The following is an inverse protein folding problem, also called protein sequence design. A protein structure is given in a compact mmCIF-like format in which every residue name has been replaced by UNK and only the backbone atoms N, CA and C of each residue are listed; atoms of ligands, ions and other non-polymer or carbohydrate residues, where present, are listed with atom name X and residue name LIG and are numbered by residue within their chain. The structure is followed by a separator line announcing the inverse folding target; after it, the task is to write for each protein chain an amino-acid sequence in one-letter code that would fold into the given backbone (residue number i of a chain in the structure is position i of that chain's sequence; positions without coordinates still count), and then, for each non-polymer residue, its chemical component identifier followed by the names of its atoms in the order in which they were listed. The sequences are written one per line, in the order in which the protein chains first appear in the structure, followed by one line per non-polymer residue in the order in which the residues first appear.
data_IF_262256468100
#
_entry.id   IF_262256468100
#
_cell.length_a   1.000
_cell.length_b   1.000
_cell.length_c   1.000
_cell.angle_alpha   90.00
_cell.angle_beta   90.00
_cell.angle_gamma   90.00
#
_symmetry.space_group_name_H-M   'P 1'
#
loop_
_entity.id
_entity.type
_entity.pdbx_description
1 polymer ?
#
# COMPACT_ATOMS: atom_id res chain seq x y z
N UNK A 1 -24.93 -21.52 -2.32
CA UNK A 1 -24.34 -20.59 -1.58
C UNK A 1 -22.81 -19.94 -2.39
N UNK A 2 -22.88 -18.79 -2.75
CA UNK A 2 -21.81 -18.05 -3.45
C UNK A 2 -20.91 -17.01 -2.45
N UNK A 3 -19.23 -17.08 -2.28
CA UNK A 3 -18.80 -16.56 -1.77
C UNK A 3 -17.90 -15.44 -2.77
N UNK A 4 -17.90 -14.21 -2.33
CA UNK A 4 -16.83 -13.33 -2.80
C UNK A 4 -15.50 -13.91 -2.36
N UNK A 5 -14.92 -13.84 -3.50
CA UNK A 5 -13.41 -14.57 -3.23
C UNK A 5 -12.43 -14.09 -4.20
N UNK A 6 -11.17 -13.15 -4.37
CA UNK A 6 -9.72 -12.74 -4.57
C UNK A 6 -8.78 -13.16 -4.07
N UNK A 7 -7.90 -13.66 -4.85
CA UNK A 7 -6.32 -14.28 -4.75
C UNK A 7 -5.30 -13.81 -5.56
N UNK A 8 -4.23 -13.00 -5.43
CA UNK A 8 -2.91 -12.91 -5.68
C UNK A 8 -2.20 -13.97 -5.84
N UNK A 9 -1.11 -14.22 -6.69
CA UNK A 9 -0.13 -15.44 -6.65
C UNK A 9 1.09 -14.60 -7.25
N UNK A 10 2.39 -15.28 -6.26
CA UNK A 10 3.42 -14.82 -6.97
C UNK A 10 4.07 -15.97 -7.33
N UNK A 11 4.80 -16.28 -7.83
CA UNK A 11 5.70 -17.61 -8.49
C UNK A 11 7.12 -17.77 -7.70
N UNK A 12 7.85 -16.34 -7.12
CA UNK A 12 8.94 -16.25 -7.09
C UNK A 12 9.39 -14.84 -6.24
N UNK A 13 9.95 -14.86 -5.21
CA UNK A 13 10.65 -13.69 -4.58
C UNK A 13 11.59 -12.78 -5.45
N UNK A 14 11.24 -11.56 -5.57
CA UNK A 14 12.04 -10.67 -6.33
C UNK A 14 13.33 -10.96 -6.25
N UNK A 15 14.11 -10.96 -7.55
CA UNK A 15 15.65 -11.72 -7.24
C UNK A 15 16.59 -10.10 -6.71
N UNK A 16 16.18 -9.44 -6.24
CA UNK A 16 16.72 -7.75 -6.14
C UNK A 16 16.19 -7.57 -4.95
N UNK A 17 15.45 -8.32 -4.44
CA UNK A 17 15.64 -8.38 -2.76
C UNK A 17 16.39 -7.87 -1.99
N UNK A 18 16.37 -6.68 -1.77
CA UNK A 18 17.21 -6.16 -0.51
C UNK A 18 17.11 -5.84 1.10
N UNK A 19 17.36 -6.55 1.86
CA UNK A 19 17.63 -6.82 3.36
C UNK A 19 18.23 -5.72 4.06
N UNK A 20 17.95 -4.26 3.18
CA UNK A 20 17.90 -3.00 3.60
C UNK A 20 16.50 -2.50 3.48
N UNK A 21 16.33 -1.96 4.69
CA UNK A 21 14.51 -1.47 5.16
C UNK A 21 14.45 -0.26 5.00
N UNK A 22 14.66 0.16 3.63
CA UNK A 22 14.27 1.25 3.00
C UNK A 22 13.02 1.48 2.27
N UNK A 23 12.27 0.20 1.70
CA UNK A 23 10.92 -0.18 1.46
C UNK A 23 10.94 -1.55 1.79
N UNK A 24 9.04 -1.72 2.04
CA UNK A 24 8.90 -2.73 2.75
C UNK A 24 8.25 -3.51 0.66
N UNK A 25 8.84 -4.73 0.75
CA UNK A 25 8.88 -5.53 -0.08
C UNK A 25 8.63 -7.18 0.24
N UNK A 26 7.05 -7.19 0.16
CA UNK A 26 6.19 -8.55 0.32
C UNK A 26 4.82 -7.96 0.43
N UNK A 27 4.22 -8.85 1.45
CA UNK A 27 2.41 -8.39 1.86
C UNK A 27 2.17 -7.52 2.63
N UNK A 28 1.22 -6.56 1.76
CA UNK A 28 0.98 -5.51 2.33
C UNK A 28 -0.79 -5.26 2.51
N UNK A 29 -1.04 -5.04 3.88
CA UNK A 29 -2.57 -4.47 3.91
C UNK A 29 -2.76 -3.32 4.68
N UNK A 30 -3.71 -2.96 4.67
CA UNK A 30 -4.45 -1.97 5.77
C UNK A 30 -5.81 -2.72 6.01
N UNK A 31 -6.38 -3.03 7.10
CA UNK A 31 -7.18 -3.60 7.59
C UNK A 31 -7.46 -3.22 8.44
N UNK A 32 -9.09 -2.62 8.55
CA UNK A 32 -9.82 -1.92 9.87
C UNK A 32 -9.05 -0.74 10.62
N UNK A 33 -8.58 -0.05 9.71
CA UNK A 33 -7.30 1.04 10.35
C UNK A 33 -6.09 0.68 10.70
N UNK A 34 -5.92 -0.49 10.55
CA UNK A 34 -4.61 -1.19 10.80
C UNK A 34 -3.98 -1.49 9.77
N UNK A 35 -2.17 -0.87 9.58
CA UNK A 35 -1.52 -1.34 8.21
C UNK A 35 -0.48 -3.16 9.54
N UNK A 36 -0.54 -3.59 8.07
CA UNK A 36 -0.01 -4.69 8.26
C UNK A 36 0.97 -5.12 7.18
N UNK A 37 1.55 -5.51 7.37
CA UNK A 37 2.91 -5.51 6.10
C UNK A 37 3.96 -6.86 7.12
N UNK A 38 3.90 -8.26 5.71
CA UNK A 38 4.75 -9.35 6.48
C UNK A 38 5.74 -9.65 5.19
N UNK A 39 6.75 -9.85 5.68
CA UNK A 39 7.75 -10.00 4.57
C UNK A 39 7.47 -11.67 4.43
N UNK A 40 8.20 -12.37 3.05
CA UNK A 40 8.09 -13.49 2.35
C UNK A 40 8.61 -14.67 2.92
N UNK A 41 9.71 -14.43 3.98
CA UNK A 41 10.57 -15.34 4.96
C UNK A 41 9.17 -15.66 6.02
N UNK A 42 8.36 -14.40 6.33
CA UNK A 42 7.42 -14.99 7.78
C UNK A 42 6.16 -15.51 7.68
N UNK A 43 6.02 -15.44 5.99
CA UNK A 43 4.75 -16.07 5.63
C UNK A 43 5.52 -17.51 4.92
N UNK A 44 6.42 -17.72 4.75
CA UNK A 44 7.00 -19.30 4.52
C UNK A 44 6.74 -19.77 5.85
N UNK A 45 7.34 -19.28 7.01
CA UNK A 45 7.35 -20.24 8.22
C UNK A 45 6.31 -20.02 8.66
N UNK A 46 4.80 -18.94 8.39
CA UNK A 46 4.01 -19.06 9.05
C UNK A 46 2.79 -18.21 8.67
N UNK A 47 1.64 -19.15 8.39
CA UNK A 47 0.78 -17.82 7.66
C UNK A 47 -0.19 -17.19 8.76
N UNK A 48 -0.57 -16.25 7.81
CA UNK A 48 -1.05 -14.59 8.69
C UNK A 48 -2.93 -15.04 8.23
N UNK A 49 -3.38 -14.60 9.08
CA UNK A 49 -4.89 -14.42 8.67
C UNK A 49 -5.10 -13.16 9.67
N UNK A 50 -6.17 -12.58 8.83
CA UNK A 50 -7.57 -11.52 9.91
C UNK A 50 -8.55 -11.68 9.32
N UNK A 51 -9.74 -11.71 10.09
CA UNK A 51 -10.66 -11.14 9.83
C UNK A 51 -10.92 -9.42 9.42
N UNK A 52 -11.88 -8.54 8.46
CA UNK A 52 -11.73 -7.39 8.51
C UNK A 52 -13.20 -7.02 7.90
N UNK A 53 -13.99 -5.58 8.39
CA UNK A 53 -15.03 -5.20 7.41
C UNK A 53 -14.91 -4.39 6.59
N UNK A 54 -13.54 -3.69 6.54
CA UNK A 54 -12.63 -3.02 5.17
C UNK A 54 -11.38 -2.74 4.74
N UNK A 55 -10.91 -2.66 4.34
CA UNK A 55 -9.53 -2.14 3.67
C UNK A 55 -8.60 -3.19 2.69
N UNK A 56 -8.01 -3.34 2.22
CA UNK A 56 -7.22 -3.76 0.88
C UNK A 56 -6.13 -4.34 1.26
N UNK A 57 -5.97 -5.59 0.47
CA UNK A 57 -4.90 -6.34 0.69
C UNK A 57 -3.63 -7.08 -0.48
N UNK A 58 -3.09 -6.98 -1.00
CA UNK A 58 -1.98 -7.12 -1.89
C UNK A 58 -0.72 -7.42 -1.44
N UNK A 59 0.04 -7.80 -2.43
CA UNK A 59 1.47 -8.17 -2.60
C UNK A 59 2.54 -6.77 -3.61
N UNK A 60 3.21 -6.65 -2.50
CA UNK A 60 4.24 -5.32 -3.14
C UNK A 60 5.88 -5.69 -3.34
N UNK A 61 6.16 -5.11 -4.61
CA UNK A 61 7.59 -4.98 -5.18
C UNK A 61 8.31 -3.56 -4.66
N UNK A 62 9.38 -3.65 -5.41
CA UNK A 62 10.14 -2.45 -5.12
C UNK A 62 9.74 -0.88 -5.84
N UNK A 63 9.22 -1.42 -7.08
CA UNK A 63 8.46 -0.45 -8.07
C UNK A 63 6.99 -0.74 -7.81
N UNK A 64 5.96 -1.89 -7.75
CA UNK A 64 5.18 -2.41 -7.89
C UNK A 64 4.34 -2.97 -6.81
N UNK A 65 3.11 -2.42 -7.61
CA UNK A 65 1.81 -2.98 -6.13
C UNK A 65 0.94 -3.73 -6.98
N UNK A 66 0.39 -4.92 -6.62
CA UNK A 66 -0.62 -5.40 -6.95
C UNK A 66 -1.69 -5.91 -5.74
N UNK A 67 -3.01 -5.17 -5.59
CA UNK A 67 -4.06 -5.05 -4.80
C UNK A 67 -5.17 -4.90 -4.88
N UNK A 68 -5.69 -5.88 -3.77
CA UNK A 68 -7.31 -6.44 -3.92
C UNK A 68 -8.28 -5.77 -3.17
N UNK A 69 -9.42 -5.27 -3.73
CA UNK A 69 -10.22 -4.46 -2.79
C UNK A 69 -11.34 -5.09 -2.73
N UNK A 70 -11.65 -5.87 -1.45
CA UNK A 70 -13.06 -6.64 -0.61
C UNK A 70 -13.69 -5.50 -1.72
N UNK A 71 -15.34 -6.00 -1.75
CA UNK A 71 -16.53 -5.57 -1.64
C UNK A 71 -16.65 -4.93 0.08
N UNK A 72 -17.19 -3.44 -0.71
CA UNK A 72 -17.81 -2.84 0.93
C UNK A 72 -18.44 -3.04 1.72
N UNK A 73 -18.47 -3.15 2.83
CA UNK A 73 -19.94 -3.45 4.16
C UNK A 73 -20.18 -5.21 3.98
N UNK A 74 -19.26 -5.69 4.04
CA UNK A 74 -19.24 -7.41 3.84
C UNK A 74 -17.61 -7.44 5.05
N UNK A 75 -18.17 -8.12 5.89
CA UNK A 75 -16.74 -8.83 6.62
C UNK A 75 -16.19 -9.95 5.65
N UNK A 76 -14.63 -9.60 5.53
CA UNK A 76 -13.97 -10.83 5.12
C UNK A 76 -12.94 -11.55 5.27
N UNK A 77 -12.22 -12.51 5.05
CA UNK A 77 -10.81 -13.17 5.85
C UNK A 77 -10.12 -13.03 5.09
N UNK A 78 -8.97 -11.71 5.48
CA UNK A 78 -7.44 -12.23 4.38
C UNK A 78 -6.61 -13.47 5.10
N UNK A 79 -6.05 -13.95 4.02
CA UNK A 79 -4.99 -14.53 4.04
C UNK A 79 -3.76 -14.53 3.48
N UNK A 80 -2.71 -14.55 4.01
CA UNK A 80 -1.22 -14.37 3.16
C UNK A 80 -0.84 -16.13 3.85
N UNK A 81 -0.26 -16.64 2.66
CA UNK A 81 0.21 -17.87 3.10
C UNK A 81 1.52 -18.86 1.84
N UNK A 82 1.82 -19.37 2.00
CA UNK A 82 3.28 -20.50 1.15
C UNK A 82 2.66 -21.64 1.25
N UNK A 83 1.89 -22.28 -0.40
CA UNK A 83 2.19 -23.12 -0.89
C UNK A 83 3.23 -23.51 -2.02
N UNK A 84 4.22 -23.69 -1.87
CA UNK A 84 4.90 -23.65 -3.16
C UNK A 84 4.99 -22.21 -3.73
N UNK A 85 4.22 -21.59 -3.73
CA UNK A 85 3.78 -20.12 -4.26
C UNK A 85 3.20 -19.64 -2.70
N UNK A 86 3.38 -17.76 -3.29
CA UNK A 86 3.08 -17.19 -2.08
C UNK A 86 1.64 -16.24 -2.91
N UNK A 87 0.48 -16.53 -2.02
CA UNK A 87 -0.46 -16.54 -1.87
C UNK A 87 -1.13 -15.18 -1.37
N UNK A 88 -1.56 -13.94 -1.24
CA UNK A 88 -2.28 -12.89 -0.89
C UNK A 88 -4.22 -13.10 -1.15
N UNK A 89 -4.69 -13.21 -0.63
CA UNK A 89 -6.54 -13.78 -0.80
C UNK A 89 -7.20 -12.98 0.32
N UNK A 90 -8.58 -12.98 0.00
CA UNK A 90 -9.74 -12.34 0.87
C UNK A 90 -10.80 -13.89 0.26
N UNK A 91 -11.16 -14.07 1.56
CA UNK A 91 -12.72 -14.18 0.89
C UNK A 91 -14.10 -13.74 2.31
N UNK A 92 -15.06 -13.55 1.43
CA UNK A 92 -16.55 -13.54 2.57
C UNK A 92 -16.42 -14.04 3.28
N UNK A 93 -16.86 -13.98 4.12
CA UNK A 93 -17.73 -14.88 5.33
C UNK A 93 -18.97 -15.03 5.80
N UNK A 94 -19.95 -14.33 5.17
CA UNK A 94 -20.96 -13.90 4.59
C UNK A 94 -21.37 -14.60 3.07
N UNK A 95 -21.99 -15.77 2.83
CA UNK A 95 -22.53 -16.04 1.24
C UNK A 95 -23.11 -15.19 0.86
N UNK A 96 -23.52 -15.21 -0.50
CA UNK A 96 -24.25 -14.83 -1.76
C UNK A 96 -25.45 -15.19 -1.18
N UNK A 97 -27.01 -14.62 -1.21
CA UNK A 97 -28.21 -15.60 -1.07
C UNK A 97 -28.78 -14.87 -2.58
N UNK A 98 -28.97 -15.72 -3.25
CA UNK A 98 -29.47 -15.65 -4.47
C UNK A 98 -31.18 -16.02 -4.35
N UNK A 99 -32.25 -15.70 -4.25
CA UNK A 99 -33.88 -15.54 -4.40
C UNK A 99 -33.93 -15.81 -5.95
N UNK A 100 -35.26 -16.54 -6.13
CA UNK A 100 -35.63 -16.90 -7.39
C UNK A 100 -36.42 -15.70 -7.90
N UNK A 101 -35.91 -15.35 -9.15
CA UNK A 101 -36.10 -14.39 -9.93
C UNK A 101 -35.18 -12.83 -9.23
N UNK A 102 -34.40 -13.01 -8.70
CA UNK A 102 -33.09 -11.54 -8.77
C UNK A 102 -31.68 -11.62 -8.78
N UNK A 103 -31.22 -10.87 -9.01
CA UNK A 103 -29.75 -10.70 -9.32
C UNK A 103 -29.12 -9.96 -8.48
N UNK A 104 -27.75 -10.42 -7.86
CA UNK A 104 -27.38 -10.07 -6.74
C UNK A 104 -25.80 -9.28 -7.79
N UNK A 105 -25.40 -8.16 -7.71
CA UNK A 105 -24.23 -7.84 -8.10
C UNK A 105 -22.87 -7.44 -7.09
N UNK A 106 -22.12 -8.06 -7.23
CA UNK A 106 -20.97 -7.91 -6.02
C UNK A 106 -19.78 -7.14 -6.76
N UNK A 107 -18.70 -6.63 -6.55
CA UNK A 107 -17.90 -5.88 -6.68
C UNK A 107 -16.74 -5.90 -6.08
N UNK A 108 -15.70 -6.32 -6.89
CA UNK A 108 -14.02 -6.43 -6.27
C UNK A 108 -13.22 -5.96 -7.23
N UNK A 109 -12.57 -4.93 -6.47
CA UNK A 109 -11.40 -4.09 -7.38
C UNK A 109 -9.89 -4.95 -7.45
N UNK A 110 -9.53 -5.10 -8.28
CA UNK A 110 -8.04 -4.91 -8.54
C UNK A 110 -7.17 -3.77 -8.84
N UNK A 111 -6.33 -3.44 -8.08
CA UNK A 111 -5.18 -2.51 -8.82
C UNK A 111 -4.11 -2.66 -9.02
N UNK A 112 -3.27 -2.87 -9.90
CA UNK A 112 -1.75 -3.51 -10.39
C UNK A 112 -1.29 -1.93 -11.06
N UNK A 113 -0.51 -1.39 -10.45
CA UNK A 113 0.29 -0.31 -10.59
C UNK A 113 1.57 -0.41 -10.02
N UNK A 114 2.31 0.82 -10.86
CA UNK A 114 3.82 1.68 -9.91
C UNK A 114 3.20 1.72 -9.03
N UNK A 115 4.26 2.23 -8.13
CA UNK A 115 4.36 2.84 -6.56
C UNK A 115 5.00 4.06 -7.03
N UNK A 116 4.11 5.06 -7.36
CA UNK A 116 4.40 6.60 -7.45
C UNK A 116 3.01 7.24 -6.99
N UNK A 117 3.44 8.50 -6.70
CA UNK A 117 2.68 8.46 -5.41
C UNK A 117 1.39 9.56 -6.23
N UNK A 118 1.74 10.07 -7.19
CA UNK A 118 0.51 10.71 -8.30
C UNK A 118 -0.19 9.35 -8.56
N UNK A 119 0.26 8.18 -8.96
CA UNK A 119 -0.56 7.53 -9.46
C UNK A 119 -1.62 6.46 -8.32
N UNK A 120 -0.90 6.40 -7.15
CA UNK A 120 -1.26 5.70 -5.75
C UNK A 120 -2.43 6.65 -5.15
N UNK A 121 -2.27 8.03 -5.09
CA UNK A 121 -3.22 9.09 -4.52
C UNK A 121 -4.42 8.92 -5.83
N UNK A 122 -4.04 9.26 -6.96
CA UNK A 122 -5.11 9.34 -7.89
C UNK A 122 -6.01 8.27 -7.64
N UNK A 123 -5.79 6.82 -7.11
CA UNK A 123 -6.48 5.44 -7.20
C UNK A 123 -6.90 5.93 -5.88
N UNK A 124 -6.73 6.25 -4.89
CA UNK A 124 -6.99 6.36 -3.51
C UNK A 124 -8.36 7.00 -3.79
N UNK A 125 -8.24 8.31 -4.28
CA UNK A 125 -9.25 9.30 -4.51
C UNK A 125 -10.04 9.07 -5.56
N UNK A 126 -9.88 8.24 -6.34
CA UNK A 126 -10.98 8.08 -7.60
C UNK A 126 -11.34 6.82 -6.98
N UNK A 127 -11.25 6.10 -6.46
CA UNK A 127 -12.23 4.43 -6.01
C UNK A 127 -12.55 4.99 -4.31
N UNK A 128 -11.88 5.62 -3.55
CA UNK A 128 -12.34 5.93 -2.41
C UNK A 128 -12.11 4.93 -1.57
N UNK A 129 -10.79 4.68 -1.89
CA UNK A 129 -10.06 3.61 -1.14
C UNK A 129 -9.39 4.00 0.24
N UNK A 130 -9.51 4.17 1.21
CA UNK A 130 -9.03 4.65 2.50
C UNK A 130 -7.50 4.25 2.61
N UNK A 131 -6.59 5.26 3.09
CA UNK A 131 -5.15 4.68 3.29
C UNK A 131 -4.56 3.90 2.23
N UNK A 132 -4.93 4.11 1.35
CA UNK A 132 -4.10 3.73 -0.31
C UNK A 132 -2.83 3.70 -0.64
N UNK A 133 -2.41 5.09 -0.45
CA UNK A 133 -1.39 5.92 0.03
C UNK A 133 0.19 5.17 0.65
N UNK A 134 -0.78 4.37 2.00
CA UNK A 134 0.31 3.40 2.82
C UNK A 134 1.27 2.53 1.92
N UNK A 135 0.63 2.00 0.69
CA UNK A 135 1.27 1.66 -0.36
C UNK A 135 2.36 1.58 -0.83
N UNK A 136 3.18 2.86 0.01
CA UNK A 136 4.63 3.70 -0.54
C UNK A 136 5.30 3.88 0.84
N UNK A 137 5.99 2.77 1.48
CA UNK A 137 6.23 2.93 2.57
C UNK A 137 7.40 4.65 2.27
N UNK A 138 6.82 5.68 3.04
CA UNK A 138 7.44 6.68 3.72
C UNK A 138 8.67 6.76 5.09
N UNK A 139 8.24 4.94 5.61
CA UNK A 139 8.82 5.02 6.49
C UNK A 139 8.12 5.78 7.89
N UNK A 140 8.84 5.12 8.75
CA UNK A 140 8.27 5.76 10.34
C UNK A 140 7.96 7.46 10.64
N UNK A 141 8.27 8.31 9.29
CA UNK A 141 8.75 10.03 9.93
C UNK A 141 7.97 9.98 8.76
N UNK A 142 6.40 9.06 8.13
CA UNK A 142 5.30 9.57 6.74
C UNK A 142 5.09 10.48 7.18
N UNK A 143 4.78 11.31 8.53
CA UNK A 143 4.02 12.79 8.20
C UNK A 143 4.94 13.74 8.18
N UNK A 144 6.26 13.44 7.89
CA UNK A 144 7.20 14.70 7.62
C UNK A 144 8.02 13.77 5.98
N UNK A 145 7.72 12.95 6.14
CA UNK A 145 8.41 12.64 4.00
C UNK A 145 7.70 13.17 3.55
N UNK A 146 6.52 13.01 3.64
CA UNK A 146 5.50 13.01 2.51
C UNK A 146 5.42 13.94 1.87
N UNK A 147 5.56 15.42 3.36
CA UNK A 147 4.94 16.95 2.52
C UNK A 147 6.68 17.26 2.09
N UNK A 148 7.49 16.76 2.18
CA UNK A 148 8.95 16.78 1.63
C UNK A 148 9.24 16.27 0.59
N UNK A 149 8.78 15.11 -0.05
CA UNK A 149 8.52 14.58 -1.38
C UNK A 149 7.47 15.55 -2.44
N UNK A 150 6.92 15.98 -1.72
CA UNK A 150 5.81 16.89 -2.91
C UNK A 150 6.64 18.08 -2.70
N UNK A 151 7.73 18.64 -1.85
CA UNK A 151 8.04 19.75 -2.00
C UNK A 151 9.55 19.85 -3.21
N UNK A 152 10.39 18.40 -2.77
CA UNK A 152 11.10 18.48 -3.80
C UNK A 152 10.16 18.10 -5.06
N UNK A 153 9.18 17.80 -5.26
CA UNK A 153 8.54 17.01 -6.42
C UNK A 153 8.17 18.68 -7.12
N UNK A 154 7.15 19.74 -6.42
CA UNK A 154 7.25 21.02 -6.78
C UNK A 154 8.32 21.96 -7.04
N UNK A 155 9.69 21.59 -6.56
CA UNK A 155 11.31 22.42 -6.77
C UNK A 155 11.60 21.15 -8.20
N UNK A 156 11.80 20.13 -8.19
CA UNK A 156 11.63 19.65 -9.76
C UNK A 156 11.20 20.53 -10.75
N UNK A 157 9.49 20.00 -10.67
CA UNK A 157 8.58 21.03 -11.74
C UNK A 157 8.92 21.90 -12.36
N UNK A 158 9.15 23.10 -11.11
CA UNK A 158 10.03 24.48 -11.74
C UNK A 158 11.59 24.49 -12.62
N UNK A 159 12.24 23.49 -11.32
CA UNK A 159 13.72 23.56 -12.26
C UNK A 159 14.20 22.68 -13.07
N UNK A 160 13.50 21.67 -13.36
CA UNK A 160 13.49 20.42 -14.57
C UNK A 160 14.30 19.55 -14.56
N UNK A 161 15.32 19.87 -13.07
CA UNK A 161 16.35 18.91 -12.43
C UNK A 161 16.27 18.43 -11.23
N UNK A 162 16.24 17.25 -11.14
CA UNK A 162 16.33 16.80 -9.25
C UNK A 162 17.52 17.36 -8.07
N UNK A 163 18.44 17.08 -8.98
CA UNK A 163 19.67 17.86 -7.98
C UNK A 163 19.56 18.98 -7.68
N UNK A 164 19.03 20.47 -8.62
CA UNK A 164 18.92 21.23 -8.40
C UNK A 164 17.96 21.51 -7.31
N UNK A 165 17.01 20.71 -7.59
CA UNK A 165 15.36 20.79 -6.67
C UNK A 165 15.99 19.97 -5.23
N UNK A 166 17.08 19.38 -4.91
CA UNK A 166 17.46 18.83 -3.62
C UNK A 166 17.65 20.15 -3.21
N UNK A 167 18.64 20.90 -3.66
CA UNK A 167 19.82 21.63 -2.99
C UNK A 167 18.88 23.09 -2.74
N UNK A 168 17.91 23.38 -3.66
CA UNK A 168 16.49 24.34 -3.33
C UNK A 168 16.05 23.89 -1.89
N UNK A 169 15.43 22.96 -2.11
CA UNK A 169 14.38 22.49 -0.78
C UNK A 169 15.65 21.83 0.78
N UNK A 170 17.12 21.84 0.41
CA UNK A 170 18.12 22.02 1.41
C UNK A 170 18.04 23.27 2.02
N UNK A 171 18.13 23.92 1.37
CA UNK A 171 18.47 25.93 1.08
C UNK A 171 17.14 26.25 2.24
N UNK A 172 15.91 26.04 1.65
CA UNK A 172 14.60 26.23 2.35
C UNK A 172 14.64 25.27 3.44
N UNK A 173 14.93 23.84 4.07
CA UNK A 173 14.88 24.08 5.29
C UNK A 173 15.82 24.98 6.25
N UNK A 174 17.32 25.05 5.87
CA UNK A 174 18.10 25.61 6.55
C UNK A 174 17.72 26.66 7.28
N UNK A 175 17.14 27.60 6.10
CA UNK A 175 16.48 28.79 6.42
C UNK A 175 15.27 28.50 7.47
N UNK A 176 14.30 27.82 7.15
CA UNK A 176 13.50 27.40 8.68
C UNK A 176 13.89 27.15 9.52
N UNK A 177 14.95 26.19 9.76
CA UNK A 177 15.60 25.90 11.32
C UNK A 177 16.77 27.44 11.60
N UNK A 178 17.20 28.02 10.65
CA UNK A 178 18.32 29.37 10.98
C UNK A 178 17.32 29.89 12.35
N UNK A 179 16.30 30.52 12.67
CA UNK A 179 16.16 30.87 13.90
C UNK A 179 16.19 29.89 15.28
N UNK A 180 15.82 28.70 15.01
CA UNK A 180 16.35 27.58 16.64
C UNK A 180 17.86 27.41 16.46
N UNK A 181 18.45 27.27 15.49
CA UNK A 181 20.00 27.35 15.26
C UNK A 181 20.45 28.34 16.20
N UNK A 182 19.97 29.35 15.81
CA UNK A 182 20.43 30.66 16.64
C UNK A 182 20.16 31.03 17.85
N UNK A 183 18.82 30.16 18.70
CA UNK A 183 18.13 30.64 19.84
C UNK A 183 18.97 29.23 20.62
N UNK A 184 19.73 28.53 20.36
CA UNK A 184 20.63 27.43 20.77
C UNK A 184 22.03 27.56 20.94
N UNK A 185 22.17 29.26 20.76
CA UNK A 185 23.61 29.55 21.31
C UNK A 185 23.33 30.63 21.87
#
# INVERSE_FOLDING_TARGET
DFYSYGQIIRNKIPRDLTDFYINHEGFVSHLDDELIEEDYDDIQEKKFTKIAQKGWLGIGDKYWITSLIPPSNKEFKTTFDYKKKFRANFIATEPLTLNEKSSVEEIVQVIVAAKRVDVIDGYAQSLDIDNFDLVIDFGFLYFITKPLFFAIDYFFKLLGNYGLAIIAMTICIRLAFFPLANFSF
#
